data_IF_248617963713
#
_entry.id   IF_248617963713
#
_cell.length_a   1.000
_cell.length_b   1.000
_cell.length_c   1.000
_cell.angle_alpha   90.00
_cell.angle_beta   90.00
_cell.angle_gamma   90.00
#
_symmetry.space_group_name_H-M   'P 1'
#
loop_
_entity.id
_entity.type
_entity.pdbx_description
1 polymer ?
#
# COMPACT_ATOMS: atom_id res chain seq x y z
N UNK A 1 -5.02 -15.34 21.61
CA UNK A 1 -4.75 -14.37 20.28
C UNK A 1 -4.46 -12.89 22.43
N UNK A 2 -4.08 -12.80 22.08
CA UNK A 2 -3.65 -11.04 23.27
C UNK A 2 -4.09 -10.31 22.19
N UNK A 3 -5.19 -9.25 23.05
CA UNK A 3 -5.66 -7.90 22.37
C UNK A 3 -5.18 -6.65 21.97
N UNK A 4 -3.52 -6.96 22.77
CA UNK A 4 -2.63 -6.00 21.60
C UNK A 4 -1.71 -6.49 20.01
N UNK A 5 -2.04 -8.11 20.09
CA UNK A 5 -1.76 -8.56 18.78
C UNK A 5 -2.41 -7.95 17.78
N UNK A 6 -3.75 -7.92 18.00
CA UNK A 6 -5.34 -8.05 17.35
C UNK A 6 -5.10 -6.21 17.08
N UNK A 7 -4.64 -5.47 17.70
CA UNK A 7 -5.00 -3.69 17.78
C UNK A 7 -3.90 -3.51 17.04
N UNK A 8 -2.57 -4.22 17.43
CA UNK A 8 -1.70 -3.94 16.33
C UNK A 8 -1.71 -4.22 14.99
N UNK A 9 -2.08 -5.59 14.48
CA UNK A 9 -2.35 -5.76 13.28
C UNK A 9 -3.07 -5.10 12.48
N UNK A 10 -4.41 -4.60 13.15
CA UNK A 10 -5.67 -3.56 12.46
C UNK A 10 -4.73 -2.62 12.41
N UNK A 11 -4.01 -1.85 13.04
CA UNK A 11 -3.14 -0.48 13.06
C UNK A 11 -2.39 -0.48 12.21
N UNK A 12 -1.32 -1.69 11.73
CA UNK A 12 -0.47 -1.58 10.89
C UNK A 12 -1.32 -1.92 9.44
N UNK A 13 -2.21 -2.70 9.30
CA UNK A 13 -3.10 -2.54 8.34
C UNK A 13 -3.59 -1.88 7.63
N UNK A 14 -4.30 -1.06 8.40
CA UNK A 14 -5.03 0.37 8.18
C UNK A 14 -3.73 1.33 7.58
N UNK A 15 -2.60 1.63 8.32
CA UNK A 15 -1.34 2.66 8.17
C UNK A 15 -1.35 2.52 6.69
N UNK A 16 -0.80 1.29 6.48
CA UNK A 16 -0.19 1.22 5.21
C UNK A 16 -1.24 0.94 4.00
N UNK A 17 -2.77 0.58 4.25
CA UNK A 17 -3.85 1.60 3.36
C UNK A 17 -3.43 2.66 2.48
N UNK A 18 -3.55 3.21 3.84
CA UNK A 18 -3.28 4.68 3.90
C UNK A 18 -1.87 5.75 2.98
N UNK A 19 -0.81 4.69 3.70
CA UNK A 19 0.12 5.09 2.74
C UNK A 19 0.15 4.52 0.92
N UNK A 20 -0.06 3.76 0.71
CA UNK A 20 -0.03 3.59 -0.18
C UNK A 20 -1.18 3.94 -1.16
N UNK A 21 -2.70 4.85 -0.74
CA UNK A 21 -2.97 5.76 -1.49
C UNK A 21 -2.62 7.13 -1.70
N UNK A 22 -1.84 7.43 -0.72
CA UNK A 22 -1.17 8.83 -1.02
C UNK A 22 0.13 8.93 -1.71
N UNK A 23 0.63 7.68 -2.04
CA UNK A 23 1.71 7.29 -3.35
C UNK A 23 0.92 7.80 -4.13
N UNK A 24 0.22 7.27 -4.60
CA UNK A 24 -1.23 6.69 -5.82
C UNK A 24 -1.54 8.02 -6.27
N UNK A 25 -2.34 8.98 -5.57
CA UNK A 25 -2.55 10.11 -4.80
C UNK A 25 -1.66 11.01 -5.49
N UNK A 26 -0.44 11.28 -5.09
CA UNK A 26 0.94 11.68 -5.57
C UNK A 26 1.42 11.55 -7.25
N UNK A 27 1.38 9.98 -7.21
CA UNK A 27 1.89 10.22 -8.71
C UNK A 27 0.23 10.28 -9.62
N UNK A 28 -0.75 10.63 -9.17
CA UNK A 28 -1.76 10.92 -10.20
C UNK A 28 -1.76 12.33 -10.38
N UNK A 29 -1.35 12.87 -9.26
CA UNK A 29 -0.80 14.83 -8.82
C UNK A 29 0.21 15.09 -10.36
N UNK A 30 1.32 14.22 -9.75
CA UNK A 30 2.69 14.69 -11.03
C UNK A 30 2.42 13.99 -12.76
N UNK A 31 0.84 13.52 -12.87
CA UNK A 31 0.67 13.94 -13.97
C UNK A 31 0.91 12.26 -14.94
N UNK A 32 1.40 11.32 -13.71
CA UNK A 32 1.80 9.67 -13.75
C UNK A 32 0.97 8.89 -14.57
N UNK A 33 0.04 9.06 -13.83
CA UNK A 33 -1.43 7.99 -14.27
C UNK A 33 -2.55 9.17 -14.44
N UNK A 34 -3.87 8.60 -15.31
CA UNK A 34 -4.57 9.05 -15.93
C UNK A 34 -5.38 9.35 -15.10
N UNK A 35 -6.19 10.92 -14.87
CA UNK A 35 -6.73 11.98 -14.49
C UNK A 35 -7.82 10.89 -13.62
N UNK A 36 -8.80 9.63 -14.36
CA UNK A 36 -9.49 9.24 -13.56
C UNK A 36 -8.98 8.63 -12.00
N UNK A 37 -7.96 8.54 -11.54
CA UNK A 37 -7.52 8.02 -10.50
C UNK A 37 -7.26 9.28 -9.71
N UNK A 38 -7.19 10.70 -10.23
CA UNK A 38 -7.15 11.56 -9.77
C UNK A 38 -8.68 12.09 -9.06
N UNK A 39 -9.96 11.78 -9.46
CA UNK A 39 -11.00 11.91 -9.04
C UNK A 39 -11.37 11.99 -7.58
N UNK A 40 -11.08 12.69 -6.63
CA UNK A 40 -11.20 13.45 -5.13
C UNK A 40 -12.56 13.46 -5.08
N UNK A 41 -13.11 13.24 -3.91
CA UNK A 41 -14.97 12.84 -3.71
C UNK A 41 -14.91 14.63 -3.51
N UNK A 42 -15.53 15.63 -3.76
CA UNK A 42 -15.97 16.81 -3.69
C UNK A 42 -16.13 17.34 -2.23
N UNK A 43 -15.86 16.50 -1.26
CA UNK A 43 -16.38 16.90 0.29
C UNK A 43 -15.47 16.52 1.35
N UNK A 44 -15.21 15.17 0.61
CA UNK A 44 -13.32 14.28 1.77
C UNK A 44 -12.39 14.59 1.85
N UNK A 45 -11.94 15.27 0.52
CA UNK A 45 -10.70 15.22 -0.09
C UNK A 45 -9.51 14.25 -0.53
N UNK A 46 -10.27 12.83 -0.05
CA UNK A 46 -9.84 11.67 -0.16
C UNK A 46 -9.86 10.50 -1.73
N UNK A 47 -8.67 10.45 -2.04
CA UNK A 47 -9.23 9.36 -3.27
C UNK A 47 -9.84 8.29 -3.42
N UNK A 48 -10.68 8.12 -3.27
CA UNK A 48 -11.83 6.63 -2.78
C UNK A 48 -11.71 5.93 -3.49
N UNK A 49 -11.49 6.12 -5.33
CA UNK A 49 -11.08 5.28 -5.92
C UNK A 49 -9.74 4.42 -5.88
N UNK A 50 -8.96 4.92 -5.62
CA UNK A 50 -7.56 4.99 -5.44
C UNK A 50 -7.76 3.73 -4.11
N UNK A 51 -8.25 3.82 -3.18
CA UNK A 51 -8.48 3.19 -2.21
C UNK A 51 -9.43 1.92 -2.09
N UNK A 52 -10.30 2.36 -3.05
CA UNK A 52 -11.15 0.90 -3.61
C UNK A 52 -10.64 0.04 -4.34
N UNK A 53 -9.70 0.49 -5.20
CA UNK A 53 -9.40 -0.62 -6.72
C UNK A 53 -8.21 -1.32 -5.39
N UNK A 54 -7.38 -0.42 -5.01
CA UNK A 54 -6.07 -0.90 -3.59
C UNK A 54 -6.69 -2.15 -2.42
N UNK A 55 -7.81 -1.46 -2.16
CA UNK A 55 -8.54 -2.69 -1.19
C UNK A 55 -9.48 -4.12 -1.96
N UNK A 56 -9.66 -3.78 -2.50
CA UNK A 56 -9.99 -5.01 -4.06
C UNK A 56 -9.24 -5.92 -4.10
N UNK A 57 -7.81 -5.16 -4.83
CA UNK A 57 -6.60 -5.90 -5.23
C UNK A 57 -6.27 -6.94 -3.94
N UNK A 58 -5.84 -5.89 -3.02
CA UNK A 58 -5.89 -6.38 -1.89
C UNK A 58 -6.46 -7.85 -0.85
N UNK A 59 -7.99 -7.30 -1.37
CA UNK A 59 -8.56 -8.33 -0.97
C UNK A 59 -8.32 -9.33 -2.34
N UNK A 60 -8.32 -9.33 -3.16
CA UNK A 60 -8.04 -10.34 -3.97
C UNK A 60 -7.10 -11.43 -3.89
N UNK A 61 -5.86 -10.56 -3.83
CA UNK A 61 -4.32 -11.35 -3.34
C UNK A 61 -4.57 -12.28 -2.02
N UNK A 62 -4.66 -11.25 -1.00
CA UNK A 62 -5.15 -12.24 0.45
C UNK A 62 -6.19 -13.21 -0.05
N UNK A 63 -7.16 -13.81 -0.31
CA UNK A 63 -8.08 -14.37 -0.69
C UNK A 63 -7.22 -16.15 -1.68
N UNK A 64 -6.63 -15.34 -2.39
CA UNK A 64 -5.50 -16.61 -3.53
C UNK A 64 -4.16 -17.30 -3.06
N UNK A 65 -4.07 -16.21 -2.56
CA UNK A 65 -2.30 -16.61 -2.13
C UNK A 65 -2.33 -16.95 -0.67
N UNK A 66 -1.55 -17.85 -0.03
CA UNK A 66 -1.09 -18.70 1.24
C UNK A 66 -0.27 -17.35 2.03
N UNK A 67 -0.39 -16.84 3.25
CA UNK A 67 0.30 -16.33 3.75
C UNK A 67 1.76 -16.66 4.35
N UNK A 68 2.00 -17.65 4.12
CA UNK A 68 3.61 -17.88 4.14
C UNK A 68 4.44 -17.29 3.36
N UNK A 69 3.58 -17.67 1.59
CA UNK A 69 4.55 -17.23 0.68
C UNK A 69 4.58 -15.59 0.65
N UNK A 70 3.19 -15.01 1.03
CA UNK A 70 3.37 -13.37 1.25
C UNK A 70 4.53 -13.70 2.24
N UNK A 71 4.78 -13.91 3.30
CA UNK A 71 5.63 -13.52 4.19
C UNK A 71 6.70 -13.33 3.81
N UNK A 72 7.17 -14.14 2.93
CA UNK A 72 8.42 -14.70 2.07
C UNK A 72 9.17 -13.49 1.34
N UNK A 73 7.76 -13.56 0.49
CA UNK A 73 7.69 -12.68 -0.93
C UNK A 73 8.04 -10.78 -0.46
N UNK A 74 7.21 -10.65 1.11
CA UNK A 74 7.59 -9.48 1.37
C UNK A 74 9.05 -9.14 1.99
N UNK A 75 9.67 -10.27 2.50
CA UNK A 75 11.03 -10.53 3.18
C UNK A 75 12.05 -10.04 2.16
N UNK A 76 12.06 -10.50 1.04
CA UNK A 76 12.64 -10.85 -0.07
C UNK A 76 12.81 -8.85 -0.71
N UNK A 77 11.31 -8.82 -0.98
CA UNK A 77 10.78 -7.21 -1.29
C UNK A 77 11.61 -6.36 -0.14
N UNK A 78 11.27 -6.78 1.00
CA UNK A 78 12.35 -5.53 1.69
C UNK A 78 13.70 -5.57 1.20
N UNK A 79 14.40 -6.82 1.76
CA UNK A 79 15.74 -7.15 1.07
C UNK A 79 16.26 -5.90 0.02
N UNK A 80 15.56 -6.32 -1.11
CA UNK A 80 15.51 -5.53 -2.58
C UNK A 80 15.47 -3.95 -2.29
N UNK A 81 14.65 -3.85 -1.15
CA UNK A 81 14.38 -2.24 -0.86
C UNK A 81 15.50 -1.34 -0.83
N UNK A 82 16.01 -2.07 0.65
CA UNK A 82 17.43 -1.66 1.28
C UNK A 82 18.51 -1.70 0.96
N UNK A 83 18.59 -3.00 -0.48
CA UNK A 83 20.12 -2.61 -1.04
C UNK A 83 19.73 -1.67 -2.28
N UNK A 84 18.56 -1.26 -2.84
CA UNK A 84 18.28 -0.01 -3.59
C UNK A 84 18.86 0.95 -3.38
N UNK A 85 18.30 1.63 -1.64
CA UNK A 85 18.50 2.49 -1.00
C UNK A 85 19.73 2.67 -0.65
N UNK A 86 20.89 1.86 -0.35
CA UNK A 86 22.01 1.47 0.03
C UNK A 86 23.27 2.31 -1.11
N UNK A 87 22.23 1.66 -2.46
CA UNK A 87 22.74 2.16 -3.57
C UNK A 87 22.72 3.55 -4.48
N UNK A 88 21.25 4.10 -3.96
CA UNK A 88 21.29 5.44 -3.92
C UNK A 88 21.73 6.02 -3.31
N UNK A 89 22.17 6.04 -1.81
CA UNK A 89 22.93 6.82 -0.92
C UNK A 89 24.27 7.08 -1.42
N UNK A 90 24.79 5.78 -1.85
CA UNK A 90 26.06 5.67 -2.73
C UNK A 90 26.26 6.67 -3.46
N UNK A 91 25.77 6.66 -4.43
CA UNK A 91 25.55 7.41 -5.86
C UNK A 91 25.31 8.82 -5.52
#
# INVERSE_FOLDING_TARGET
MNLGAIAGLTTVGLTVMLAQTRIFYAMAHDGLLPPIFAKIHPQRATPWISILIMGVFCAIFSGVCPVDILGETTSIGALITYIFVHITVIV
#
